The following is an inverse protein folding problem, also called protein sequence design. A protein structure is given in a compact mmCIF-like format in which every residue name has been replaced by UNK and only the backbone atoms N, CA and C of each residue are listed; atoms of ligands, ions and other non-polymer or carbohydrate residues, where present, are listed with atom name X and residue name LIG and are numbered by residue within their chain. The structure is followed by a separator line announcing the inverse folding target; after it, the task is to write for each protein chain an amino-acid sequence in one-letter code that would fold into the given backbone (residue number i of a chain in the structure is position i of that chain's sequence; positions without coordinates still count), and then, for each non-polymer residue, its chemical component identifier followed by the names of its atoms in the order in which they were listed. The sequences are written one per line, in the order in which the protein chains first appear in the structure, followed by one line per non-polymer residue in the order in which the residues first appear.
data_IF_587207881817
#
_entry.id   IF_587207881817
#
_cell.length_a   1.000
_cell.length_b   1.000
_cell.length_c   1.000
_cell.angle_alpha   90.00
_cell.angle_beta   90.00
_cell.angle_gamma   90.00
#
_symmetry.space_group_name_H-M   'P 1'
#
loop_
_entity.id
_entity.type
_entity.pdbx_description
1 polymer ?
#
# COMPACT_ATOMS: atom_id res chain seq x y z
N UNK A 1 41.28 21.62 -13.54
CA UNK A 1 41.67 23.24 -13.89
C UNK A 1 40.48 23.64 -14.09
N UNK A 2 39.80 24.80 -12.89
CA UNK A 2 38.67 25.52 -13.04
C UNK A 2 39.23 26.61 -14.35
N UNK A 3 37.73 27.19 -14.98
CA UNK A 3 37.78 28.08 -16.06
C UNK A 3 38.17 29.24 -15.22
N UNK A 4 39.15 29.82 -15.63
CA UNK A 4 39.07 31.40 -15.65
C UNK A 4 39.74 32.44 -16.62
N UNK A 5 39.55 33.33 -16.72
CA UNK A 5 39.70 34.47 -17.64
C UNK A 5 41.45 35.42 -16.81
N UNK A 6 41.88 36.19 -17.54
CA UNK A 6 42.75 37.36 -16.97
C UNK A 6 41.81 38.64 -17.54
N UNK A 7 41.85 39.75 -17.06
CA UNK A 7 41.50 40.82 -17.73
C UNK A 7 41.77 41.12 -18.87
N UNK A 8 42.90 40.74 -19.24
CA UNK A 8 43.24 41.19 -20.90
C UNK A 8 42.50 40.43 -22.15
N UNK A 9 41.89 38.70 -21.57
CA UNK A 9 41.54 37.92 -22.13
C UNK A 9 39.91 38.38 -22.83
N UNK A 10 39.86 38.46 -21.23
CA UNK A 10 38.32 39.00 -20.76
C UNK A 10 37.80 40.68 -21.94
N UNK A 11 38.94 41.79 -22.37
CA UNK A 11 38.84 42.80 -23.04
C UNK A 11 38.87 42.23 -24.53
N UNK A 12 39.41 41.66 -24.72
CA UNK A 12 39.42 40.69 -26.11
C UNK A 12 38.31 40.32 -26.34
N UNK A 13 37.95 39.27 -25.59
CA UNK A 13 36.55 38.56 -26.12
C UNK A 13 35.51 39.46 -25.86
N UNK A 14 35.10 40.48 -24.73
CA UNK A 14 34.19 41.08 -24.80
C UNK A 14 34.45 42.46 -25.66
N UNK A 15 34.92 42.58 -26.60
CA UNK A 15 35.38 44.23 -27.51
C UNK A 15 35.40 45.14 -26.48
N UNK A 16 36.15 45.46 -25.77
CA UNK A 16 36.40 46.36 -24.80
C UNK A 16 37.62 46.75 -24.65
N UNK A 17 37.75 48.09 -24.16
CA UNK A 17 39.33 48.16 -23.69
C UNK A 17 39.44 47.56 -22.54
N UNK A 18 40.82 47.16 -21.93
CA UNK A 18 41.56 46.65 -21.14
C UNK A 18 41.64 47.31 -19.67
N UNK A 19 41.55 48.78 -20.29
CA UNK A 19 41.41 49.60 -18.95
C UNK A 19 39.94 49.61 -18.41
N UNK A 20 38.87 49.94 -19.72
CA UNK A 20 37.55 49.47 -19.01
C UNK A 20 37.01 48.60 -18.15
N UNK A 21 37.78 46.91 -18.82
CA UNK A 21 37.71 45.71 -18.71
C UNK A 21 38.46 45.60 -16.79
N UNK A 22 39.62 46.24 -16.26
CA UNK A 22 40.11 46.45 -15.57
C UNK A 22 38.70 47.33 -14.13
N UNK A 23 38.02 48.27 -14.65
CA UNK A 23 37.75 48.80 -13.95
C UNK A 23 36.43 48.03 -13.50
N UNK A 24 35.84 47.35 -14.44
CA UNK A 24 34.55 46.76 -14.02
C UNK A 24 35.22 45.31 -13.57
N UNK A 25 36.43 44.46 -13.29
CA UNK A 25 36.57 43.41 -12.57
C UNK A 25 36.71 44.09 -11.32
N UNK A 26 37.50 45.09 -10.85
CA UNK A 26 37.86 45.62 -10.03
C UNK A 26 36.19 46.45 -8.66
N UNK A 27 35.62 46.26 -9.83
CA UNK A 27 34.15 46.69 -9.26
C UNK A 27 33.17 45.08 -8.98
N UNK A 28 33.52 44.20 -9.28
CA UNK A 28 33.45 42.94 -8.84
C UNK A 28 33.64 42.50 -7.44
N UNK A 29 32.32 41.78 -6.66
CA UNK A 29 32.83 40.88 -5.56
C UNK A 29 34.12 40.23 -5.44
N UNK A 30 34.84 40.49 -4.41
CA UNK A 30 35.94 39.68 -4.02
C UNK A 30 36.03 38.35 -4.14
N UNK A 31 35.52 37.41 -3.98
CA UNK A 31 34.94 36.12 -4.56
C UNK A 31 34.95 35.89 -5.58
N UNK A 32 34.78 36.74 -6.32
CA UNK A 32 35.04 36.41 -8.21
C UNK A 32 36.05 36.33 -8.83
N UNK A 33 37.18 37.13 -7.57
CA UNK A 33 38.02 37.36 -8.46
C UNK A 33 39.59 37.05 -7.57
N UNK A 34 40.36 36.21 -8.36
CA UNK A 34 41.67 35.57 -7.76
C UNK A 34 42.66 36.13 -8.23
N UNK A 35 44.21 35.40 -7.70
CA UNK A 35 45.31 35.65 -8.25
C UNK A 35 45.84 33.92 -8.45
N UNK A 36 45.91 33.58 -9.72
CA UNK A 36 46.45 32.58 -10.32
C UNK A 36 47.81 32.37 -10.05
N UNK A 37 48.49 31.33 -10.30
CA UNK A 37 50.29 30.85 -10.16
C UNK A 37 51.12 31.95 -10.65
N UNK A 38 50.76 32.54 -11.33
CA UNK A 38 51.73 33.47 -11.93
C UNK A 38 51.45 35.13 -11.25
N UNK A 39 50.56 35.37 -10.23
CA UNK A 39 50.41 36.19 -9.45
C UNK A 39 49.20 37.31 -10.31
N UNK A 40 49.06 37.13 -11.15
CA UNK A 40 48.03 37.45 -12.90
C UNK A 40 46.84 37.55 -11.91
N UNK A 41 45.77 39.23 -11.54
CA UNK A 41 44.14 38.82 -11.56
C UNK A 41 43.53 38.22 -12.93
N UNK A 42 42.86 36.94 -12.12
CA UNK A 42 41.54 36.30 -12.76
C UNK A 42 40.22 36.45 -12.76
N UNK A 43 39.98 36.14 -13.18
CA UNK A 43 37.98 36.52 -13.08
C UNK A 43 37.86 34.74 -12.97
N UNK A 44 37.12 34.45 -11.68
CA UNK A 44 36.68 32.84 -11.28
C UNK A 44 34.87 32.65 -12.36
N UNK A 45 35.01 30.98 -12.64
CA UNK A 45 33.87 30.90 -13.17
C UNK A 45 32.82 31.35 -12.65
N UNK A 46 32.49 31.39 -11.76
CA UNK A 46 31.32 32.69 -11.08
C UNK A 46 31.39 33.69 -11.25
N UNK A 47 32.13 34.65 -11.54
CA UNK A 47 32.36 35.78 -12.16
C UNK A 47 32.79 35.75 -13.29
N UNK A 48 32.80 35.07 -14.52
CA UNK A 48 32.59 34.56 -16.07
C UNK A 48 31.11 34.80 -16.03
N UNK A 49 30.61 33.95 -15.60
CA UNK A 49 28.83 34.14 -15.70
C UNK A 49 28.27 35.29 -15.36
N UNK A 50 29.06 36.11 -14.11
CA UNK A 50 28.20 37.48 -14.38
C UNK A 50 28.82 38.37 -15.56
N UNK A 51 29.74 38.09 -15.51
CA UNK A 51 30.01 39.08 -17.03
C UNK A 51 29.69 38.56 -18.03
N UNK A 52 28.87 37.52 -18.41
CA UNK A 52 28.17 36.92 -19.68
C UNK A 52 26.89 37.59 -19.53
N UNK A 53 26.22 37.82 -18.19
CA UNK A 53 24.79 38.27 -18.07
C UNK A 53 25.11 39.74 -18.17
N UNK A 54 25.95 40.55 -18.22
CA UNK A 54 26.27 42.09 -18.14
C UNK A 54 26.18 42.22 -19.69
N UNK A 55 27.27 41.59 -20.28
CA UNK A 55 27.95 41.89 -21.52
C UNK A 55 26.51 40.86 -22.51
N UNK A 56 25.87 40.43 -22.45
CA UNK A 56 25.17 39.44 -23.13
C UNK A 56 25.94 39.03 -24.15
N UNK A 57 27.12 38.05 -23.90
CA UNK A 57 28.04 37.57 -24.65
C UNK A 57 28.65 36.35 -24.25
N UNK A 58 28.87 35.32 -24.66
CA UNK A 58 29.57 33.93 -24.29
C UNK A 58 30.68 34.64 -24.22
N UNK A 59 31.44 34.31 -23.03
CA UNK A 59 33.02 34.21 -22.44
C UNK A 59 33.56 33.04 -22.38
N UNK A 60 32.99 31.61 -21.82
CA UNK A 60 33.15 30.56 -21.98
C UNK A 60 31.87 29.65 -22.34
N UNK A 61 32.38 28.27 -22.45
CA UNK A 61 31.67 27.49 -22.83
C UNK A 61 31.72 26.40 -22.01
N UNK A 62 31.25 25.80 -21.15
CA UNK A 62 31.51 24.59 -20.31
C UNK A 62 31.58 23.30 -20.97
N UNK A 63 32.46 22.47 -20.74
CA UNK A 63 32.57 21.41 -21.90
C UNK A 63 30.98 20.54 -21.68
N UNK A 64 30.15 20.24 -22.97
CA UNK A 64 28.96 19.24 -22.59
C UNK A 64 29.77 17.92 -21.77
N UNK A 65 28.60 17.86 -20.78
CA UNK A 65 28.53 16.69 -20.05
C UNK A 65 28.60 15.31 -21.11
N UNK A 66 29.62 14.39 -20.60
CA UNK A 66 29.58 13.32 -21.98
C UNK A 66 28.25 12.99 -21.68
N UNK A 67 27.35 12.12 -22.88
CA UNK A 67 26.33 11.49 -22.92
C UNK A 67 26.21 10.24 -22.02
N UNK A 68 27.23 9.63 -22.05
CA UNK A 68 27.76 8.57 -21.02
C UNK A 68 27.33 8.84 -19.32
N UNK A 69 27.49 10.29 -19.12
CA UNK A 69 27.46 10.41 -17.38
C UNK A 69 25.86 10.43 -17.63
N UNK A 70 25.28 11.40 -18.76
CA UNK A 70 24.02 11.84 -18.52
C UNK A 70 23.18 10.17 -18.60
N UNK A 71 23.13 9.81 -19.29
CA UNK A 71 22.80 8.08 -19.31
C UNK A 71 22.78 7.52 -17.83
N UNK A 72 24.06 7.44 -17.11
CA UNK A 72 24.42 6.72 -16.02
C UNK A 72 23.53 7.20 -14.93
N UNK A 73 23.17 8.83 -15.20
CA UNK A 73 22.57 9.41 -14.05
C UNK A 73 20.92 9.38 -14.40
N UNK A 74 20.70 8.92 -15.76
CA UNK A 74 19.06 8.55 -16.05
C UNK A 74 18.97 7.24 -15.17
N UNK A 75 20.29 6.51 -15.51
CA UNK A 75 19.86 4.95 -15.55
C UNK A 75 19.79 5.03 -13.81
N UNK A 76 20.45 5.79 -12.73
CA UNK A 76 20.59 5.24 -11.28
C UNK A 76 19.12 6.01 -11.24
N UNK A 77 18.49 7.01 -11.68
CA UNK A 77 17.34 7.86 -10.95
C UNK A 77 16.21 6.28 -11.70
N UNK A 78 16.40 5.70 -12.86
CA UNK A 78 15.18 4.87 -13.31
C UNK A 78 15.17 3.37 -12.15
N UNK A 79 16.81 3.33 -11.97
CA UNK A 79 16.65 2.23 -10.79
C UNK A 79 16.31 2.01 -9.35
N UNK A 80 16.59 3.33 -9.12
CA UNK A 80 15.65 4.17 -7.66
C UNK A 80 14.56 3.85 -7.59
N UNK A 81 14.10 4.55 -8.65
CA UNK A 81 12.31 4.73 -8.50
C UNK A 81 11.78 3.19 -8.75
N UNK A 82 12.60 2.38 -9.72
CA UNK A 82 12.13 0.94 -9.67
C UNK A 82 12.19 -0.17 -8.10
N UNK A 83 13.08 0.37 -7.46
CA UNK A 83 13.78 -0.35 -6.41
C UNK A 83 12.43 0.25 -5.31
N UNK A 84 11.86 1.50 -5.21
CA UNK A 84 10.77 2.18 -4.71
C UNK A 84 9.48 1.46 -4.71
N UNK A 85 9.47 1.23 -6.40
CA UNK A 85 8.40 0.26 -6.73
C UNK A 85 8.05 -0.93 -6.00
N UNK A 86 9.43 -1.79 -5.76
CA UNK A 86 9.68 -3.17 -5.90
C UNK A 86 9.01 -3.15 -4.47
N UNK A 87 9.56 -2.58 -3.60
CA UNK A 87 9.37 -2.45 -1.51
C UNK A 87 8.10 -2.05 -1.67
N UNK A 88 7.28 -1.18 -2.39
CA UNK A 88 5.77 -0.85 -2.26
C UNK A 88 4.64 -2.19 -2.64
N UNK A 89 5.54 -2.97 -3.92
CA UNK A 89 5.00 -3.91 -4.16
C UNK A 89 4.68 -5.32 -3.11
N UNK A 90 6.02 -5.54 -2.71
CA UNK A 90 6.41 -6.37 -1.46
C UNK A 90 5.53 -6.24 -0.34
N UNK A 91 5.62 -5.02 0.19
CA UNK A 91 4.57 -4.54 1.36
C UNK A 91 3.09 -4.95 1.09
N UNK A 92 2.76 -4.43 -0.17
CA UNK A 92 1.56 -4.88 -0.17
C UNK A 92 1.29 -6.28 -0.73
N UNK A 93 1.75 -7.08 -1.03
CA UNK A 93 1.82 -8.62 -0.90
C UNK A 93 2.15 -8.96 0.26
N UNK A 94 2.65 -8.65 1.10
CA UNK A 94 2.84 -8.85 2.63
C UNK A 94 1.70 -8.58 3.83
N UNK A 95 0.95 -7.67 2.83
CA UNK A 95 -0.39 -7.32 3.62
C UNK A 95 -1.53 -7.86 3.53
N UNK A 96 -1.31 -8.34 1.70
CA UNK A 96 -2.63 -9.68 1.14
C UNK A 96 -2.48 -10.90 1.87
N UNK A 97 -1.04 -10.97 2.06
CA UNK A 97 -1.19 -12.45 2.95
C UNK A 97 -1.31 -12.77 4.29
N UNK A 98 -1.12 -11.66 4.92
CA UNK A 98 -1.87 -11.67 6.35
C UNK A 98 -2.90 -11.27 6.50
N UNK A 99 -3.88 -10.79 5.07
CA UNK A 99 -5.24 -10.51 5.35
C UNK A 99 -5.84 -12.00 4.85
N UNK A 100 -5.27 -12.57 4.08
CA UNK A 100 -5.55 -14.21 3.69
C UNK A 100 -5.32 -15.08 4.43
N UNK A 101 -4.67 -15.21 5.31
CA UNK A 101 -4.18 -16.26 6.66
C UNK A 101 -5.36 -15.20 7.66
N UNK A 102 -5.72 -14.25 7.60
CA UNK A 102 -6.78 -13.85 8.95
C UNK A 102 -8.19 -14.41 8.42
N UNK A 103 -8.61 -14.48 6.72
CA UNK A 103 -9.58 -14.63 6.47
C UNK A 103 -9.43 -16.42 6.69
N UNK A 104 -8.35 -17.35 6.16
CA UNK A 104 -8.88 -19.04 6.40
C UNK A 104 -8.83 -18.65 7.89
N UNK A 105 -8.28 -18.43 8.47
CA UNK A 105 -8.46 -19.07 10.71
C UNK A 105 -10.44 -18.51 10.56
N UNK A 106 -10.71 -17.66 9.93
CA UNK A 106 -12.08 -16.82 9.68
C UNK A 106 -12.96 -18.24 9.30
N UNK A 107 -12.39 -18.71 8.16
CA UNK A 107 -13.44 -19.71 7.63
C UNK A 107 -13.01 -21.18 8.29
N UNK A 108 -12.02 -21.44 9.16
CA UNK A 108 -11.91 -22.66 10.06
C UNK A 108 -13.27 -22.70 10.98
N UNK A 109 -13.37 -21.12 11.98
CA UNK A 109 -13.56 -21.07 12.90
C UNK A 109 -15.26 -21.24 12.51
N UNK A 110 -15.76 -20.72 11.02
CA UNK A 110 -17.11 -20.73 10.78
C UNK A 110 -17.28 -23.03 10.33
N UNK A 111 -16.18 -23.28 9.77
CA UNK A 111 -16.52 -24.69 9.31
C UNK A 111 -16.69 -25.38 11.24
N UNK A 112 -15.92 -24.92 11.86
CA UNK A 112 -16.35 -25.77 12.81
C UNK A 112 -17.85 -25.34 13.82
N UNK A 113 -17.99 -24.61 13.74
CA UNK A 113 -19.17 -23.90 14.41
C UNK A 113 -20.93 -24.46 13.24
N UNK A 114 -20.52 -24.54 12.14
CA UNK A 114 -21.32 -25.37 11.20
C UNK A 114 -21.40 -26.67 11.31
N UNK A 115 -20.62 -27.63 11.86
CA UNK A 115 -20.22 -28.36 11.91
C UNK A 115 -21.09 -29.19 13.95
N UNK A 116 -20.77 -27.74 14.74
CA UNK A 116 -21.59 -27.93 15.78
C UNK A 116 -22.99 -27.44 15.73
N UNK A 117 -23.49 -26.68 14.51
CA UNK A 117 -24.71 -26.56 14.68
C UNK A 117 -25.53 -27.81 13.77
N UNK A 118 -24.95 -28.45 13.00
CA UNK A 118 -25.77 -29.48 12.29
C UNK A 118 -26.08 -31.13 13.59
N UNK A 119 -24.71 -30.84 14.42
CA UNK A 119 -24.96 -32.18 15.34
C UNK A 119 -26.23 -31.57 15.98
N UNK A 120 -25.97 -30.48 16.39
CA UNK A 120 -27.18 -30.23 17.51
C UNK A 120 -28.12 -30.28 16.56
N UNK A 121 -28.56 -29.51 15.26
CA UNK A 121 -29.83 -30.18 14.01
C UNK A 121 -30.37 -31.34 14.29
N UNK A 122 -29.17 -32.50 14.01
CA UNK A 122 -29.54 -33.96 14.06
C UNK A 122 -30.00 -34.34 15.18
N UNK A 123 -29.84 -34.08 16.49
CA UNK A 123 -30.12 -34.21 17.74
C UNK A 123 -31.27 -33.89 17.93
N UNK A 124 -31.72 -32.77 17.51
CA UNK A 124 -33.10 -32.35 17.51
C UNK A 124 -34.20 -32.41 17.06
N UNK A 125 -33.44 -33.28 15.65
CA UNK A 125 -34.98 -34.44 14.92
C UNK A 125 -34.64 -35.50 15.15
N UNK A 126 -33.73 -36.53 15.57
CA UNK A 126 -34.14 -37.36 16.59
C UNK A 126 -34.97 -37.71 17.84
N UNK A 127 -34.64 -36.53 18.95
CA UNK A 127 -35.69 -36.28 19.76
C UNK A 127 -37.21 -35.67 19.17
N UNK A 128 -36.95 -34.98 18.13
CA UNK A 128 -38.63 -34.33 17.32
C UNK A 128 -39.48 -35.95 17.07
N UNK A 129 -38.16 -36.80 16.03
CA UNK A 129 -39.06 -37.97 16.00
C UNK A 129 -39.40 -38.70 17.38
N UNK A 130 -38.57 -39.31 17.97
CA UNK A 130 -39.05 -39.81 19.27
C UNK A 130 -39.88 -39.30 19.89
N UNK A 131 -40.03 -38.05 20.14
CA UNK A 131 -41.19 -37.33 20.81
C UNK A 131 -42.76 -37.56 19.94
N UNK A 132 -42.53 -37.66 18.28
CA UNK A 132 -43.95 -37.63 17.69
C UNK A 132 -44.02 -39.34 18.20
N UNK A 133 -43.42 -40.56 17.96
CA UNK A 133 -43.59 -41.69 18.19
C UNK A 133 -44.23 -42.09 19.31
N UNK A 134 -43.40 -41.36 20.35
CA UNK A 134 -44.02 -41.42 21.74
C UNK A 134 -45.59 -40.71 22.01
N UNK A 135 -45.81 -39.54 21.39
CA UNK A 135 -47.17 -39.30 21.49
C UNK A 135 -48.25 -40.37 20.58
N UNK A 136 -47.71 -40.81 19.33
CA UNK A 136 -48.85 -41.77 18.72
C UNK A 136 -49.00 -42.99 19.44
N UNK A 137 -47.87 -43.33 20.03
CA UNK A 137 -48.08 -44.95 21.15
C UNK A 137 -48.98 -44.44 22.43
N UNK A 138 -48.96 -42.96 22.77
CA UNK A 138 -49.92 -42.58 23.66
C UNK A 138 -51.51 -42.59 23.76
N UNK A 139 -51.72 -41.70 22.07
CA UNK A 139 -53.04 -41.79 21.73
C UNK A 139 -53.62 -43.37 21.67
N UNK A 140 -52.80 -43.75 21.19
CA UNK A 140 -53.27 -45.53 21.19
C UNK A 140 -53.67 -46.65 22.24
N UNK A 141 -53.23 -45.89 23.51
CA UNK A 141 -53.40 -46.36 24.89
C UNK A 141 -54.31 -45.92 25.65
N UNK A 142 -54.15 -44.78 25.39
CA UNK A 142 -55.63 -43.71 25.84
C UNK A 142 -56.51 -43.82 24.70
N UNK A 143 -56.72 -44.16 23.82
CA UNK A 143 -57.69 -45.04 23.18
C UNK A 143 -58.47 -46.23 23.26
N UNK A 144 -57.57 -46.89 23.63
CA UNK A 144 -58.01 -48.40 24.49
C UNK A 144 -58.41 -48.58 25.68
N UNK A 145 -57.64 -47.28 26.52
CA UNK A 145 -58.20 -47.05 27.73
C UNK A 145 -59.89 -46.58 28.17
N UNK A 146 -60.27 -45.69 27.17
CA UNK A 146 -61.33 -44.87 26.90
C UNK A 146 -61.95 -46.33 26.36
N UNK A 147 -62.17 -47.20 25.15
CA UNK A 147 -63.08 -48.15 25.03
C UNK A 147 -63.05 -49.14 26.04
N UNK A 148 -61.60 -49.48 26.87
CA UNK A 148 -62.15 -50.34 28.12
C UNK A 148 -62.88 -49.62 29.36
N UNK A 149 -63.00 -48.37 29.52
CA UNK A 149 -64.00 -47.77 30.84
C UNK A 149 -65.39 -48.38 30.05
N UNK A 150 -65.53 -47.78 28.68
CA UNK A 150 -67.13 -47.52 28.04
C UNK A 150 -66.91 -49.17 28.08
N UNK A 151 -66.70 -50.11 27.84
CA UNK A 151 -66.87 -51.53 27.78
C UNK A 151 -67.15 -51.75 29.50
N UNK A 152 -67.04 -51.20 30.02
CA UNK A 152 -66.87 -51.77 31.58
C UNK A 152 -68.78 -50.74 31.95
N UNK A 153 -68.33 -49.44 31.66
CA UNK A 153 -69.52 -48.41 32.05
C UNK A 153 -71.00 -49.07 31.25
N UNK A 154 -70.76 -49.75 30.31
CA UNK A 154 -72.14 -50.43 29.32
C UNK A 154 -72.63 -51.56 29.99
N UNK A 155 -71.43 -52.85 30.55
CA UNK A 155 -71.22 -53.71 31.33
C UNK A 155 -71.95 -53.50 32.81
N UNK A 156 -72.01 -52.70 33.13
CA UNK A 156 -72.17 -52.20 34.57
C UNK A 156 -73.79 -51.13 34.62
N UNK A 157 -73.99 -50.43 33.66
CA UNK A 157 -75.43 -50.18 32.87
C UNK A 157 -76.54 -51.39 32.84
N UNK A 158 -75.72 -52.10 31.92
CA UNK A 158 -77.19 -53.06 31.58
C UNK A 158 -76.94 -54.09 32.74
N UNK A 159 -76.44 -54.37 33.68
CA UNK A 159 -76.36 -54.73 35.06
C UNK A 159 -77.27 -54.16 35.82
N UNK A 160 -77.26 -53.04 36.23
CA UNK A 160 -78.20 -52.59 36.88
C UNK A 160 -79.60 -52.14 35.68
N UNK A 161 -79.50 -52.10 34.56
CA UNK A 161 -81.00 -52.23 33.42
C UNK A 161 -81.77 -53.01 33.31
N UNK A 162 -81.05 -54.40 33.18
CA UNK A 162 -81.47 -55.96 33.26
C UNK A 162 -81.21 -56.92 33.93
N UNK A 163 -80.85 -56.09 35.20
CA UNK A 163 -80.73 -57.57 36.17
C UNK A 163 -81.21 -58.39 36.18
N UNK A 164 -81.09 -59.57 36.70
CA UNK A 164 -81.99 -60.69 37.55
C UNK A 164 -82.00 -59.78 39.06
#
# INVERSE_FOLDING_TARGET
MGIEKTVSELAEILGVSRQAMNNRVKALPEEFVEKNEKGVTVVNRAGLVKLEEIYKTTIFEDEPVSEEVKQRELMEILVDEKNAEILRLYDQLKAKDKQLAEKDEQLRVKDVQISEKDKQLDQQQQLTLKAMADKETLKLELDQAKAEVESTQNKGFFARLFGK
#
